data_IF_638678403753
#
_entry.id   IF_638678403753
#
_cell.length_a   1.000
_cell.length_b   1.000
_cell.length_c   1.000
_cell.angle_alpha   90.00
_cell.angle_beta   90.00
_cell.angle_gamma   90.00
#
_symmetry.space_group_name_H-M   'P 1'
#
loop_
_entity.id
_entity.type
_entity.pdbx_description
1 polymer ?
#
# COMPACT_ATOMS: atom_id res chain seq x y z
N UNK A 1 -22.08 23.73 -51.00
CA UNK A 1 -21.41 22.27 -51.47
C UNK A 1 -21.95 21.07 -51.28
N UNK A 2 -22.71 20.52 -52.27
CA UNK A 2 -23.27 19.31 -51.63
C UNK A 2 -22.17 17.68 -51.54
N UNK A 3 -22.80 17.47 -49.64
CA UNK A 3 -22.16 16.01 -50.02
C UNK A 3 -22.64 15.00 -50.51
N UNK A 4 -21.85 13.85 -51.36
CA UNK A 4 -22.29 13.29 -52.13
C UNK A 4 -23.48 11.54 -51.27
N UNK A 5 -24.33 11.50 -51.48
CA UNK A 5 -25.37 10.56 -51.10
C UNK A 5 -24.86 9.55 -51.57
N UNK A 6 -24.12 8.76 -50.93
CA UNK A 6 -23.35 7.81 -51.61
C UNK A 6 -22.85 6.63 -50.44
N UNK A 7 -22.62 7.04 -49.50
CA UNK A 7 -21.56 6.49 -47.76
C UNK A 7 -22.87 6.08 -46.76
N UNK A 8 -24.45 6.08 -46.98
CA UNK A 8 -25.12 5.75 -46.07
C UNK A 8 -25.58 4.37 -46.14
N UNK A 9 -25.57 3.74 -47.44
CA UNK A 9 -26.51 2.57 -47.25
C UNK A 9 -25.47 1.41 -47.11
N UNK A 10 -24.24 1.36 -47.18
CA UNK A 10 -22.99 0.06 -47.01
C UNK A 10 -23.24 0.05 -45.32
N UNK A 11 -23.59 0.91 -44.18
CA UNK A 11 -23.41 1.01 -42.76
C UNK A 11 -24.53 0.10 -42.37
N UNK A 12 -25.61 0.46 -43.15
CA UNK A 12 -27.74 0.04 -42.58
C UNK A 12 -27.08 -1.71 -43.86
N UNK A 13 -26.84 -1.75 -44.56
CA UNK A 13 -26.92 -3.07 -45.29
C UNK A 13 -26.51 -4.13 -44.05
N UNK A 14 -25.22 -3.71 -43.13
CA UNK A 14 -24.15 -4.42 -42.65
C UNK A 14 -24.73 -4.60 -41.05
N UNK A 15 -25.97 -3.85 -40.75
CA UNK A 15 -26.87 -3.95 -39.48
C UNK A 15 -28.38 -5.25 -39.83
N UNK A 16 -28.54 -5.33 -41.15
CA UNK A 16 -29.45 -6.21 -41.83
C UNK A 16 -28.67 -7.89 -41.76
N UNK A 17 -27.63 -7.74 -42.12
CA UNK A 17 -26.98 -9.34 -42.07
C UNK A 17 -26.49 -9.86 -40.57
N UNK A 18 -27.44 -9.71 -39.69
CA UNK A 18 -27.59 -10.62 -38.53
C UNK A 18 -26.31 -10.97 -37.74
N UNK A 19 -25.24 -9.80 -37.51
CA UNK A 19 -24.12 -9.52 -37.09
C UNK A 19 -24.82 -8.49 -35.82
N UNK A 20 -24.50 -9.45 -35.15
CA UNK A 20 -24.80 -8.40 -33.51
C UNK A 20 -23.85 -7.38 -33.51
N UNK A 21 -24.35 -6.05 -33.65
CA UNK A 21 -23.00 -5.04 -33.61
C UNK A 21 -22.04 -4.98 -32.08
N UNK A 22 -21.02 -5.57 -32.53
CA UNK A 22 -20.70 -5.44 -31.33
C UNK A 22 -20.15 -4.50 -30.79
N UNK A 23 -21.27 -3.76 -29.98
CA UNK A 23 -21.43 -2.39 -29.48
C UNK A 23 -20.80 -3.20 -27.88
N UNK A 24 -19.53 -2.62 -27.79
CA UNK A 24 -18.68 -2.75 -26.65
C UNK A 24 -19.85 -2.35 -25.36
N UNK A 25 -19.92 -3.47 -24.90
CA UNK A 25 -20.72 -2.95 -23.42
C UNK A 25 -20.27 -2.09 -22.67
N UNK A 26 -20.44 -1.00 -23.01
CA UNK A 26 -19.91 0.24 -22.08
C UNK A 26 -20.60 0.57 -21.57
N UNK A 27 -22.13 0.37 -21.54
CA UNK A 27 -23.23 0.49 -20.09
C UNK A 27 -22.99 -0.41 -18.86
N UNK A 28 -22.26 -2.14 -19.38
CA UNK A 28 -22.38 -2.65 -18.35
C UNK A 28 -21.02 -2.30 -17.38
N UNK A 29 -19.90 -1.82 -18.07
CA UNK A 29 -18.24 -1.52 -17.54
C UNK A 29 -18.65 -0.35 -16.69
N UNK A 30 -19.46 0.85 -17.07
CA UNK A 30 -19.75 2.08 -16.56
C UNK A 30 -20.15 1.83 -15.10
N UNK A 31 -20.49 0.86 -14.22
CA UNK A 31 -21.20 0.79 -13.41
C UNK A 31 -19.70 0.27 -12.66
N UNK A 32 -18.85 -0.41 -12.93
CA UNK A 32 -17.66 -1.31 -11.98
C UNK A 32 -17.12 0.15 -12.15
N UNK A 33 -16.68 0.92 -13.25
CA UNK A 33 -15.66 2.00 -12.76
C UNK A 33 -16.55 3.30 -12.24
N UNK A 34 -17.76 3.38 -12.27
CA UNK A 34 -18.15 4.21 -11.47
C UNK A 34 -17.72 3.73 -9.88
N UNK A 35 -18.09 2.46 -9.23
CA UNK A 35 -17.75 1.28 -7.81
C UNK A 35 -16.37 1.86 -7.79
N UNK A 36 -15.44 2.32 -8.79
CA UNK A 36 -14.05 2.34 -8.65
C UNK A 36 -13.27 3.61 -8.17
N UNK A 37 -14.33 4.47 -8.62
CA UNK A 37 -14.41 5.96 -8.53
C UNK A 37 -14.55 6.18 -7.54
N UNK A 38 -15.96 5.73 -6.79
CA UNK A 38 -16.48 6.35 -5.39
C UNK A 38 -15.43 5.45 -4.80
N UNK A 39 -14.69 4.23 -4.68
CA UNK A 39 -14.20 3.81 -3.53
C UNK A 39 -12.61 4.44 -3.67
N UNK A 40 -12.06 5.37 -4.53
CA UNK A 40 -10.68 6.27 -4.47
C UNK A 40 -11.21 7.63 -4.21
N UNK A 41 -12.51 8.29 -4.55
CA UNK A 41 -12.84 9.66 -4.18
C UNK A 41 -12.68 9.57 -2.60
N UNK A 42 -12.48 8.64 -1.70
CA UNK A 42 -12.67 8.53 -0.18
C UNK A 42 -11.00 8.22 0.49
N UNK A 43 -10.63 7.61 -0.61
CA UNK A 43 -9.09 6.89 -0.54
C UNK A 43 -8.26 7.65 0.20
N UNK A 44 -7.29 7.48 1.24
CA UNK A 44 -6.13 7.82 1.78
C UNK A 44 -4.69 7.44 0.89
N UNK A 45 -4.86 5.70 0.60
CA UNK A 45 -4.16 5.62 -0.12
C UNK A 45 -4.45 4.21 -0.85
N UNK A 46 -3.61 4.56 -1.79
CA UNK A 46 -3.59 3.18 -3.12
C UNK A 46 -2.50 2.42 -3.79
N UNK A 47 -2.62 1.49 -3.03
CA UNK A 47 -1.40 0.24 -3.78
C UNK A 47 -1.95 -0.68 -4.65
N UNK A 48 -0.94 -0.56 -5.82
CA UNK A 48 -0.74 -1.82 -6.85
C UNK A 48 0.07 -2.56 -6.60
N UNK A 49 -0.18 -4.43 -6.32
CA UNK A 49 0.24 -5.45 -6.57
C UNK A 49 0.32 -6.24 -7.75
N UNK A 50 1.46 -7.14 -7.91
CA UNK A 50 0.71 -8.41 -8.63
C UNK A 50 0.42 -9.57 -8.03
N UNK A 51 -0.78 -10.36 -8.16
CA UNK A 51 -1.28 -11.53 -6.98
C UNK A 51 -0.86 -12.64 -8.13
N UNK A 52 0.21 -12.41 -9.00
CA UNK A 52 0.19 -13.93 -10.08
C UNK A 52 1.09 -14.93 -9.10
N UNK A 53 0.59 -15.99 -9.19
CA UNK A 53 1.46 -17.37 -8.62
C UNK A 53 1.00 -17.41 -7.19
N UNK A 54 0.36 -16.43 -6.29
CA UNK A 54 -0.23 -16.98 -4.93
C UNK A 54 -1.47 -18.32 -5.65
N UNK A 55 -1.48 -19.09 -4.33
CA UNK A 55 -2.41 -20.32 -3.94
C UNK A 55 -3.69 -19.37 -3.41
N UNK A 56 -4.84 -20.25 -3.71
CA UNK A 56 -6.29 -20.02 -2.80
C UNK A 56 -6.39 -19.60 -1.76
N UNK A 57 -5.52 -20.38 -1.38
CA UNK A 57 -5.50 -20.37 0.31
C UNK A 57 -4.94 -19.06 1.03
N UNK A 58 -3.83 -18.86 0.32
CA UNK A 58 -2.68 -17.43 0.44
C UNK A 58 -4.05 -16.11 0.39
N UNK A 59 -4.28 -16.02 -1.13
CA UNK A 59 -5.25 -15.20 -1.57
C UNK A 59 -6.49 -14.71 -0.93
N UNK A 60 -7.14 -16.06 0.07
CA UNK A 60 -8.16 -16.37 1.05
C UNK A 60 -7.79 -15.42 2.48
N UNK A 61 -6.33 -15.51 2.73
CA UNK A 61 -6.12 -15.43 3.55
C UNK A 61 -5.63 -13.87 3.75
N UNK A 62 -4.58 -13.06 2.48
CA UNK A 62 -5.10 -12.37 2.21
C UNK A 62 -6.05 -11.42 2.65
N UNK A 63 -7.23 -11.95 1.51
CA UNK A 63 -8.09 -10.93 1.70
C UNK A 63 -8.95 -10.89 2.83
N UNK A 64 -9.02 -11.66 3.66
CA UNK A 64 -8.86 -11.79 5.33
C UNK A 64 -8.35 -10.63 6.30
N UNK A 65 -7.10 -10.72 6.19
CA UNK A 65 -6.78 -9.89 6.33
C UNK A 65 -6.11 -8.44 6.32
N UNK A 66 -6.44 -8.40 5.24
CA UNK A 66 -7.06 -6.69 4.53
C UNK A 66 -8.30 -6.41 4.92
N UNK A 67 -9.13 -7.29 4.77
CA UNK A 67 -10.89 -7.00 5.20
C UNK A 67 -10.45 -6.62 6.72
N UNK A 68 -10.05 -7.29 7.55
CA UNK A 68 -9.32 -6.65 9.11
C UNK A 68 -9.18 -5.37 9.36
N UNK A 69 -8.22 -5.27 8.39
CA UNK A 69 -7.59 -3.53 8.51
C UNK A 69 -8.88 -2.17 7.55
N UNK A 70 -9.85 -3.08 7.69
CA UNK A 70 -10.64 -2.05 6.50
C UNK A 70 -10.43 -1.49 5.34
N UNK A 71 -9.20 -2.47 4.34
CA UNK A 71 -8.57 -2.51 3.33
C UNK A 71 -9.55 -3.02 2.40
N UNK A 72 -9.66 -2.21 1.55
CA UNK A 72 -10.64 -2.81 -0.19
C UNK A 72 -9.95 -2.98 -1.38
N UNK A 73 -9.59 -4.37 -1.05
CA UNK A 73 -9.12 -5.26 -2.10
C UNK A 73 -9.73 -5.55 -3.14
N UNK A 74 -9.66 -5.11 -4.26
CA UNK A 74 -10.01 -5.36 -6.04
C UNK A 74 -8.89 -5.46 -6.65
N UNK A 75 -9.65 -6.70 -7.54
CA UNK A 75 -8.74 -7.52 -8.90
C UNK A 75 -9.71 -6.48 -9.94
N UNK A 76 -9.15 -6.28 -10.94
CA UNK A 76 -9.86 -5.01 -11.91
C UNK A 76 -9.26 -4.93 -13.00
N UNK A 77 -10.02 -4.70 -14.45
CA UNK A 77 -8.95 -4.99 -15.45
C UNK A 77 -8.02 -3.92 -15.70
N UNK A 78 -6.90 -3.73 -16.03
CA UNK A 78 -6.23 -2.55 -15.84
C UNK A 78 -6.56 -1.09 -16.77
N UNK A 79 -7.24 -1.47 -17.87
CA UNK A 79 -7.72 -0.69 -18.77
C UNK A 79 -9.52 0.51 -18.27
N UNK A 80 -9.97 -0.43 -17.00
CA UNK A 80 -10.83 0.19 -16.04
C UNK A 80 -10.24 0.82 -15.08
N UNK A 81 -9.18 0.67 -14.74
CA UNK A 81 -8.60 1.21 -13.67
C UNK A 81 -7.88 2.68 -14.45
N UNK A 82 -7.24 2.64 -15.24
CA UNK A 82 -6.62 3.71 -16.27
C UNK A 82 -7.82 5.12 -15.98
N UNK A 83 -9.11 4.21 -16.80
CA UNK A 83 -10.63 5.50 -16.45
C UNK A 83 -10.90 5.60 -15.26
N UNK A 84 -10.17 4.93 -14.11
CA UNK A 84 -11.28 5.35 -12.69
C UNK A 84 -10.23 6.48 -12.08
N UNK A 85 -8.82 6.21 -12.32
CA UNK A 85 -7.44 7.22 -12.51
C UNK A 85 -7.22 8.43 -12.55
N UNK A 86 -8.04 8.40 -14.19
CA UNK A 86 -8.48 9.92 -14.46
C UNK A 86 -9.28 11.10 -13.92
N UNK A 87 -8.08 11.91 -13.94
CA UNK A 87 -9.07 13.15 -12.62
C UNK A 87 -8.65 13.16 -11.54
N UNK A 88 -7.99 12.07 -10.98
CA UNK A 88 -7.98 12.09 -9.60
C UNK A 88 -5.99 11.82 -9.52
N UNK A 89 -5.69 12.25 -8.55
CA UNK A 89 -4.07 11.87 -7.71
C UNK A 89 -3.81 10.47 -7.94
N UNK A 90 -3.93 9.94 -8.27
CA UNK A 90 -3.85 8.56 -8.47
C UNK A 90 -3.49 8.06 -10.01
N UNK A 91 -3.32 9.13 -10.96
CA UNK A 91 -3.05 8.76 -12.34
C UNK A 91 -1.80 8.78 -12.31
N UNK A 92 -1.02 8.74 -11.26
CA UNK A 92 0.57 9.02 -11.55
C UNK A 92 1.05 6.84 -11.41
N UNK A 93 -0.44 6.15 -11.49
CA UNK A 93 0.01 5.31 -11.37
C UNK A 93 -0.50 4.32 -12.64
N UNK A 94 -0.39 5.19 -14.06
CA UNK A 94 -0.81 4.42 -14.39
C UNK A 94 0.13 3.88 -15.27
N UNK A 95 1.67 4.20 -15.44
CA UNK A 95 2.95 3.76 -15.43
C UNK A 95 3.20 2.01 -15.35
N UNK A 96 2.22 2.11 -14.00
CA UNK A 96 2.51 -0.01 -13.39
C UNK A 96 1.39 -0.88 -13.35
N UNK A 97 0.60 0.09 -14.20
CA UNK A 97 -0.65 -0.81 -14.89
C UNK A 97 -0.07 -1.63 -16.12
N UNK A 98 0.82 -2.50 -15.60
CA UNK A 98 1.39 -4.05 -16.63
C UNK A 98 1.00 -4.91 -16.44
N UNK A 99 0.69 -6.19 -16.91
CA UNK A 99 0.15 -7.11 -16.96
C UNK A 99 -0.93 -7.62 -15.18
N UNK A 100 -0.78 -8.65 -14.51
CA UNK A 100 -2.07 -8.77 -13.66
C UNK A 100 -1.99 -7.72 -12.24
N UNK A 101 -2.75 -6.87 -12.42
CA UNK A 101 -2.90 -6.32 -11.03
C UNK A 101 -4.36 -6.40 -10.01
N UNK A 102 -3.62 -6.15 -8.82
CA UNK A 102 -4.68 -5.85 -8.28
C UNK A 102 -4.53 -4.59 -7.41
N UNK A 103 -5.65 -3.79 -7.13
CA UNK A 103 -5.48 -2.64 -6.10
C UNK A 103 -6.51 -2.53 -4.83
N UNK A 104 -5.27 -2.28 -3.92
CA UNK A 104 -5.74 -2.27 -2.38
C UNK A 104 -5.73 -0.88 -2.13
N UNK A 105 -7.04 -0.58 -1.86
CA UNK A 105 -7.24 0.71 -1.40
C UNK A 105 -7.85 1.14 0.04
N UNK A 106 -7.37 1.63 0.72
CA UNK A 106 -7.69 2.16 2.37
C UNK A 106 -7.69 3.64 2.59
N UNK A 107 -9.10 3.72 3.24
CA UNK A 107 -9.86 5.07 3.64
C UNK A 107 -10.18 5.70 5.01
N UNK A 108 -9.25 4.89 5.96
CA UNK A 108 -9.04 5.28 7.20
C UNK A 108 -7.81 4.79 7.80
N UNK A 109 -6.55 4.26 7.42
CA UNK A 109 -4.65 4.60 7.40
C UNK A 109 -4.21 4.33 6.28
N UNK A 110 -3.38 5.30 6.20
CA UNK A 110 -2.97 5.49 5.11
C UNK A 110 -1.67 4.87 4.91
N UNK A 111 -0.88 3.58 6.09
CA UNK A 111 -0.07 3.09 5.44
C UNK A 111 -0.45 1.43 5.79
N UNK A 112 -1.65 1.37 6.42
CA UNK A 112 -2.68 -0.54 6.46
C UNK A 112 -2.37 -1.41 5.28
N UNK A 113 -2.47 -0.78 3.37
CA UNK A 113 -2.14 -1.73 2.69
C UNK A 113 -0.66 -2.18 2.35
N UNK A 114 0.31 -1.05 2.49
CA UNK A 114 1.68 -1.51 2.22
C UNK A 114 2.12 -1.94 3.41
N UNK A 115 1.69 -1.84 4.97
CA UNK A 115 2.41 -2.69 6.16
C UNK A 115 1.78 -4.16 6.21
N UNK A 116 0.34 -4.90 5.32
CA UNK A 116 -0.04 -5.96 5.55
C UNK A 116 0.49 -6.92 3.84
N UNK A 117 0.76 -5.96 2.98
CA UNK A 117 0.78 -6.61 1.66
C UNK A 117 2.58 -6.89 1.76
N UNK A 118 3.20 -6.01 2.36
CA UNK A 118 4.57 -5.73 2.89
C UNK A 118 5.39 -7.24 3.66
N UNK A 119 4.37 -7.35 4.77
CA UNK A 119 4.70 -8.65 5.35
C UNK A 119 3.78 -10.07 5.00
N UNK A 120 3.06 -10.09 4.30
CA UNK A 120 2.63 -11.13 3.65
C UNK A 120 3.86 -11.26 2.38
N UNK A 121 4.22 -10.52 1.41
CA UNK A 121 4.81 -10.26 0.85
C UNK A 121 6.39 -11.29 1.53
N UNK A 122 7.00 -10.97 2.50
CA UNK A 122 7.84 -12.50 3.32
C UNK A 122 7.50 -13.94 3.41
N UNK A 123 6.28 -14.11 3.67
CA UNK A 123 5.08 -15.20 3.67
C UNK A 123 5.21 -16.07 2.12
N UNK A 124 4.91 -15.02 1.10
CA UNK A 124 4.25 -15.25 -0.12
C UNK A 124 5.62 -14.79 -1.36
N UNK A 125 6.36 -15.65 -1.63
CA UNK A 125 7.60 -14.76 -2.55
C UNK A 125 6.90 -14.18 -3.98
N UNK A 126 5.16 -15.02 -4.23
CA UNK A 126 4.73 -14.83 -5.35
C UNK A 126 4.16 -13.18 -5.45
N UNK A 127 3.69 -12.63 -4.16
CA UNK A 127 3.21 -11.51 -4.31
C UNK A 127 4.52 -10.19 -4.45
N UNK A 128 4.12 -9.85 -5.57
CA UNK A 128 4.80 -8.37 -6.04
C UNK A 128 4.45 -6.81 -5.38
N UNK A 129 5.04 -6.24 -4.73
CA UNK A 129 4.48 -5.16 -4.47
C UNK A 129 5.40 -3.46 -6.12
N UNK A 130 4.46 -3.30 -6.28
CA UNK A 130 4.64 -2.52 -7.53
C UNK A 130 4.86 -1.07 -7.24
N UNK A 131 4.03 -0.40 -7.14
CA UNK A 131 3.85 0.81 -6.08
C UNK A 131 2.19 1.10 -6.29
N UNK A 132 2.52 2.26 -5.25
CA UNK A 132 1.27 3.03 -4.35
C UNK A 132 1.52 4.56 -4.26
N UNK A 133 0.57 5.36 -4.37
CA UNK A 133 0.10 6.49 -3.97
C UNK A 133 -0.26 6.53 -2.07
N UNK A 134 0.16 7.24 -1.44
CA UNK A 134 -0.15 7.68 -0.25
C UNK A 134 -0.08 9.15 0.42
N UNK A 135 -1.07 9.84 0.55
CA UNK A 135 -1.92 11.27 0.61
C UNK A 135 -1.20 11.80 -0.94
N UNK A 136 -1.23 11.58 -1.82
CA UNK A 136 -1.17 12.40 -3.07
C UNK A 136 0.53 12.09 -3.14
N UNK A 137 1.15 11.17 -2.94
CA UNK A 137 2.90 11.19 -3.24
C UNK A 137 3.10 9.74 -3.49
N UNK A 138 3.52 9.55 -5.00
CA UNK A 138 3.95 7.85 -5.55
C UNK A 138 5.13 7.79 -5.03
N UNK A 139 4.94 6.51 -4.37
CA UNK A 139 5.68 5.23 -3.67
C UNK A 139 6.17 4.29 -4.60
N UNK A 140 7.63 4.22 -4.68
CA UNK A 140 8.30 2.97 -5.61
C UNK A 140 7.93 1.37 -4.74
N UNK A 141 8.39 0.27 -5.17
CA UNK A 141 8.62 -0.97 -4.43
C UNK A 141 9.13 -0.97 -3.08
N UNK A 142 10.44 -0.33 -3.12
CA UNK A 142 11.37 0.08 -2.63
C UNK A 142 10.75 0.77 -1.13
N UNK A 143 10.21 2.07 -1.58
CA UNK A 143 9.81 3.15 -0.85
C UNK A 143 8.37 2.92 -0.04
N UNK A 144 7.43 1.88 -1.11
CA UNK A 144 6.61 0.92 0.05
C UNK A 144 7.38 0.15 0.76
N UNK A 145 8.28 -0.85 1.12
CA UNK A 145 8.57 -1.33 2.09
C UNK A 145 8.99 -0.68 2.87
N UNK A 146 9.72 0.73 2.84
CA UNK A 146 10.05 1.26 3.96
C UNK A 146 8.77 2.00 4.78
N UNK A 147 7.60 2.37 4.16
CA UNK A 147 6.30 2.68 4.77
C UNK A 147 5.74 1.63 5.70
N UNK A 148 6.11 0.08 4.81
CA UNK A 148 5.64 -0.56 5.92
C UNK A 148 6.25 -1.17 7.26
N UNK A 149 7.32 -0.50 7.57
CA UNK A 149 7.99 -0.54 8.99
C UNK A 149 7.46 0.50 9.49
N UNK A 150 6.79 1.16 9.08
CA UNK A 150 5.53 2.20 9.75
C UNK A 150 4.30 1.50 10.69
N UNK A 151 4.35 1.50 11.92
CA UNK A 151 3.39 0.98 12.89
C UNK A 151 2.00 1.90 12.83
N UNK A 152 1.07 1.11 13.08
CA UNK A 152 -0.23 2.02 12.69
C UNK A 152 -0.36 3.54 13.94
N UNK A 153 -1.32 4.27 13.35
CA UNK A 153 -1.51 5.55 14.32
C UNK A 153 -1.84 5.00 15.52
N UNK A 154 -2.58 4.46 16.24
CA UNK A 154 -2.82 3.92 17.07
C UNK A 154 -1.34 3.46 18.10
N UNK A 155 -0.63 2.67 17.41
CA UNK A 155 0.62 2.10 18.17
C UNK A 155 1.44 3.27 18.03
N UNK A 156 1.68 4.04 17.05
CA UNK A 156 2.40 5.56 17.13
C UNK A 156 1.95 6.14 18.56
N UNK A 157 1.00 6.73 18.85
CA UNK A 157 0.46 7.09 19.64
C UNK A 157 0.52 6.73 21.01
N UNK A 158 0.26 5.55 21.04
CA UNK A 158 0.83 4.53 22.32
C UNK A 158 2.39 4.44 22.48
N UNK A 159 3.22 4.30 21.70
CA UNK A 159 4.45 4.88 21.71
C UNK A 159 4.77 6.05 22.39
N UNK A 160 4.08 6.96 21.75
CA UNK A 160 4.06 8.75 21.84
C UNK A 160 3.89 8.50 23.44
N UNK A 161 2.65 8.30 24.18
CA UNK A 161 2.34 8.50 25.35
C UNK A 161 3.32 7.80 26.08
N UNK A 162 3.95 6.25 26.00
CA UNK A 162 4.66 5.66 26.58
C UNK A 162 5.94 6.55 26.61
N UNK A 163 6.62 6.70 25.94
CA UNK A 163 7.90 7.85 26.22
C UNK A 163 7.84 9.08 26.67
N UNK A 164 6.83 9.76 26.95
CA UNK A 164 6.43 10.35 28.02
C UNK A 164 6.28 10.16 29.28
N UNK A 165 5.27 9.24 29.77
CA UNK A 165 5.71 8.79 30.68
C UNK A 165 7.02 7.97 31.37
N UNK A 166 7.69 7.39 30.49
CA UNK A 166 8.87 6.80 30.54
C UNK A 166 9.88 7.61 31.73
N UNK A 167 9.81 8.65 31.87
CA UNK A 167 10.71 9.50 32.87
C UNK A 167 10.05 9.33 34.33
N UNK A 168 9.40 9.45 34.41
CA UNK A 168 8.40 9.02 35.81
C UNK A 168 8.33 7.42 36.00
N UNK A 169 8.39 6.50 35.73
CA UNK A 169 7.95 5.40 35.65
C UNK A 169 9.56 4.71 35.91
N UNK A 170 10.46 4.90 34.97
CA UNK A 170 11.79 4.93 35.44
C UNK A 170 12.24 5.45 36.75
N UNK A 171 11.89 6.88 37.41
CA UNK A 171 12.17 7.67 38.33
C UNK A 171 11.73 6.57 39.54
N UNK A 172 10.13 6.77 39.53
CA UNK A 172 9.96 5.18 40.21
C UNK A 172 10.58 3.84 40.76
N UNK A 173 10.77 3.60 39.20
CA UNK A 173 11.25 2.07 39.31
C UNK A 173 13.15 2.01 40.14
N UNK A 174 13.42 3.14 39.99
CA UNK A 174 15.20 2.82 40.55
C UNK A 174 14.27 3.71 42.31
N UNK A 175 13.80 4.63 42.43
CA UNK A 175 13.11 4.73 43.67
C UNK A 175 12.96 3.78 44.74
N UNK A 176 12.52 2.75 43.95
CA UNK A 176 11.93 1.09 44.41
C UNK A 176 12.83 0.31 44.22
N UNK A 177 13.72 0.53 43.59
CA UNK A 177 15.04 -0.24 43.29
C UNK A 177 16.01 0.25 44.97
N UNK A 178 15.82 1.12 45.08
CA UNK A 178 17.03 1.62 46.46
C UNK A 178 16.04 1.41 47.38
N UNK A 179 14.78 1.73 47.29
CA UNK A 179 14.12 0.98 48.74
C UNK A 179 14.31 -0.39 48.76
N UNK A 180 14.21 -1.14 48.02
CA UNK A 180 14.35 -2.90 48.00
C UNK A 180 15.79 -3.12 48.94
N UNK A 181 16.99 -2.12 48.25
CA UNK A 181 18.55 -2.17 48.14
C UNK A 181 18.97 -1.69 49.60
N UNK A 182 17.73 -1.70 50.36
CA UNK A 182 18.38 -1.06 51.39
C UNK A 182 19.30 0.08 51.85
N UNK A 183 18.57 1.41 51.17
CA UNK A 183 19.10 2.66 51.05
C UNK A 183 20.69 3.40 51.73
N UNK A 184 21.47 2.56 51.50
CA UNK A 184 23.06 2.72 51.45
C UNK A 184 23.94 1.84 50.77
N UNK A 185 24.16 2.03 49.54
CA UNK A 185 25.57 1.83 48.94
C UNK A 185 25.62 1.95 47.30
N UNK A 186 26.44 2.93 46.82
CA UNK A 186 26.86 3.16 45.85
C UNK A 186 25.68 3.90 44.86
N UNK A 187 26.02 4.91 44.49
CA UNK A 187 25.50 5.84 43.25
C UNK A 187 26.59 5.87 42.57
N UNK A 188 27.32 4.60 41.56
CA UNK A 188 27.70 4.57 40.50
C UNK A 188 27.43 5.38 39.60
N UNK A 189 26.92 6.33 38.89
CA UNK A 189 26.15 6.94 37.74
C UNK A 189 26.68 6.05 36.77
N UNK A 190 25.84 5.42 36.01
CA UNK A 190 25.99 4.56 34.75
C UNK A 190 26.11 5.46 33.60
N UNK A 191 26.91 5.43 33.24
CA UNK A 191 27.63 6.06 32.30
C UNK A 191 26.70 5.53 30.90
N UNK A 192 26.27 6.38 30.19
CA UNK A 192 25.60 6.13 29.00
C UNK A 192 26.73 5.77 27.83
N UNK A 193 26.44 4.20 27.54
CA UNK A 193 26.75 3.73 26.93
C UNK A 193 26.17 3.81 25.43
N UNK A 194 26.75 4.90 25.11
CA UNK A 194 26.51 4.98 23.47
C UNK A 194 27.09 3.65 22.25
N UNK A 195 26.13 3.43 21.30
CA UNK A 195 26.77 2.36 20.50
C UNK A 195 27.81 3.35 19.68
N UNK A 196 29.01 2.62 20.16
CA UNK A 196 29.87 3.17 19.34
C UNK A 196 30.18 2.70 17.91
N UNK A 197 30.08 3.36 16.80
CA UNK A 197 30.48 3.68 15.49
C UNK A 197 31.34 2.65 15.56
N UNK A 198 31.57 1.13 14.84
CA UNK A 198 32.82 0.61 14.40
C UNK A 198 33.39 1.11 12.62
N UNK A 199 34.13 2.22 13.04
CA UNK A 199 34.60 2.78 11.85
C UNK A 199 35.65 1.29 11.28
N UNK A 200 35.77 2.16 10.10
CA UNK A 200 36.66 1.08 8.98
C UNK A 200 38.15 0.44 9.02
N UNK A 201 38.03 -0.81 9.16
CA UNK A 201 39.65 -1.28 8.85
C UNK A 201 40.14 -1.66 7.56
N UNK A 202 40.11 -1.03 6.37
CA UNK A 202 40.84 -1.16 5.59
C UNK A 202 42.35 -1.77 6.04
N UNK A 203 43.07 -3.30 5.37
CA UNK A 203 43.90 -3.68 5.12
C UNK A 203 44.66 -3.28 3.67
N UNK A 204 45.47 -2.44 3.84
CA UNK A 204 46.57 -2.19 2.61
C UNK A 204 47.79 -3.12 2.39
N UNK A 205 47.91 -3.37 0.81
CA UNK A 205 48.58 -3.57 0.64
C UNK A 205 49.85 -4.16 0.99
N UNK A 206 50.84 -5.13 0.88
CA UNK A 206 52.02 -5.91 0.44
C UNK A 206 52.17 -7.22 -0.20
N UNK A 207 53.05 -6.98 -0.55
CA UNK A 207 53.62 -7.80 -1.96
C UNK A 207 52.94 -8.74 -2.97
#
# INVERSE_FOLDING_TARGET
MKVPAGTETFWQLKILQGGAPFVAKVELKQPIVQAIVEDLTDAQSAVIVNYCGLTVAQDTELRKQLREAGVVYKVCKNTMMKRAFEGTDFAQLDEYLDGPNAIAISKDDATAPARILAKFAKDAKALELKAGVVEGQKYDAAALAELAKIPSREELLSRLLGSMQSPITNLARVLNQIAEKGGAAECTPATEEAPAEAAAETPATEE
#
